data_IF_217854198547
#
_entry.id   IF_217854198547
#
_cell.length_a   1.000
_cell.length_b   1.000
_cell.length_c   1.000
_cell.angle_alpha   90.00
_cell.angle_beta   90.00
_cell.angle_gamma   90.00
#
_symmetry.space_group_name_H-M   'P 1'
#
loop_
_entity.id
_entity.type
_entity.pdbx_description
1 polymer ?
#
# COMPACT_ATOMS: atom_id res chain seq x y z
N UNK A 1 1.73 6.35 -7.07
CA UNK A 1 3.15 5.90 -6.19
C UNK A 1 3.65 4.72 -6.36
N UNK A 2 3.15 3.79 -5.99
CA UNK A 2 3.91 2.43 -6.22
C UNK A 2 4.31 2.05 -7.72
N UNK A 3 3.48 2.27 -8.28
CA UNK A 3 3.99 1.69 -9.93
C UNK A 3 5.54 3.08 -10.32
N UNK A 4 5.51 4.49 -9.67
CA UNK A 4 6.62 4.96 -9.62
C UNK A 4 7.62 4.62 -9.08
N UNK A 5 7.50 4.14 -7.72
CA UNK A 5 8.74 3.13 -7.28
C UNK A 5 9.15 2.39 -8.09
N UNK A 6 8.27 1.46 -8.96
CA UNK A 6 8.93 -0.11 -9.29
C UNK A 6 9.66 0.75 -10.63
N UNK A 7 8.90 1.93 -11.40
CA UNK A 7 9.75 2.50 -12.72
C UNK A 7 11.02 3.27 -12.12
N UNK A 8 11.16 3.94 -11.25
CA UNK A 8 12.54 4.02 -10.40
C UNK A 8 13.38 2.35 -10.05
N UNK A 9 12.69 1.86 -9.74
CA UNK A 9 13.46 0.91 -9.43
C UNK A 9 13.80 -0.20 -11.15
N UNK A 10 13.43 0.83 -12.10
CA UNK A 10 13.63 0.17 -13.41
C UNK A 10 13.20 -1.32 -13.72
N UNK A 11 11.58 -1.61 -13.43
CA UNK A 11 10.57 -2.03 -13.81
C UNK A 11 10.13 -1.88 -15.21
N UNK A 12 10.24 -2.30 -16.43
CA UNK A 12 9.82 -2.14 -17.47
C UNK A 12 8.22 -1.99 -17.67
N UNK A 13 7.38 -1.03 -16.65
CA UNK A 13 5.49 -1.65 -16.74
C UNK A 13 5.53 -0.09 -17.55
N UNK A 14 4.08 -0.03 -18.35
CA UNK A 14 3.39 1.10 -18.90
C UNK A 14 4.61 1.95 -19.67
N UNK A 15 4.99 0.89 -20.53
CA UNK A 15 6.51 1.76 -21.61
C UNK A 15 7.13 2.62 -20.20
N UNK A 16 7.59 2.39 -19.21
CA UNK A 16 8.40 3.12 -18.37
C UNK A 16 7.84 4.82 -17.71
N UNK A 17 6.32 4.71 -18.05
CA UNK A 17 5.77 5.70 -17.76
C UNK A 17 5.08 5.72 -16.81
N UNK A 18 4.56 6.31 -15.80
CA UNK A 18 3.14 6.42 -14.65
C UNK A 18 2.14 6.36 -15.43
N UNK A 19 1.13 5.37 -15.91
CA UNK A 19 -0.23 5.29 -16.71
C UNK A 19 -1.29 6.76 -15.76
N UNK A 20 -2.03 7.00 -16.84
CA UNK A 20 -3.36 7.44 -16.37
C UNK A 20 -4.60 6.50 -15.82
N UNK A 21 -5.22 7.50 -14.75
CA UNK A 21 -6.21 6.32 -14.41
C UNK A 21 -7.08 5.40 -15.86
N UNK A 22 -7.27 6.12 -16.64
CA UNK A 22 -7.70 5.41 -18.21
C UNK A 22 -7.35 4.03 -18.33
N UNK A 23 -6.15 4.36 -18.57
CA UNK A 23 -5.18 3.28 -19.00
C UNK A 23 -4.89 1.95 -17.45
N UNK A 24 -5.17 2.81 -16.60
CA UNK A 24 -4.92 1.59 -15.27
C UNK A 24 -6.56 0.95 -15.47
N UNK A 25 -7.81 1.82 -15.54
CA UNK A 25 -8.89 1.22 -15.69
C UNK A 25 -9.26 -0.04 -16.79
N UNK A 26 -8.40 0.18 -17.67
CA UNK A 26 -8.41 -0.44 -19.33
C UNK A 26 -7.54 -1.77 -18.84
N UNK A 27 -6.25 -1.63 -18.44
CA UNK A 27 -5.18 -2.34 -18.09
C UNK A 27 -6.34 -3.77 -16.82
N UNK A 28 -6.83 -3.40 -15.75
CA UNK A 28 -7.81 -3.85 -14.84
C UNK A 28 -8.90 -4.56 -16.36
N UNK A 29 -9.60 -3.96 -16.61
CA UNK A 29 -10.64 -4.77 -17.38
C UNK A 29 -9.92 -6.04 -18.42
N UNK A 30 -8.88 -5.12 -19.21
CA UNK A 30 -7.95 -6.55 -20.00
C UNK A 30 -7.57 -7.62 -19.17
N UNK A 31 -7.25 -7.36 -17.82
CA UNK A 31 -6.39 -8.68 -17.17
C UNK A 31 -7.87 -9.50 -16.60
N UNK A 32 -8.80 -9.03 -16.11
CA UNK A 32 -10.36 -9.72 -15.82
C UNK A 32 -10.52 -10.25 -17.21
N UNK A 33 -10.64 -10.14 -17.97
CA UNK A 33 -10.73 -10.74 -19.06
C UNK A 33 -9.71 -11.87 -19.27
N UNK A 34 -8.55 -11.76 -19.11
CA UNK A 34 -7.35 -12.73 -18.80
C UNK A 34 -7.84 -13.63 -17.54
N UNK A 35 -8.66 -13.71 -16.99
CA UNK A 35 -9.01 -14.41 -16.08
C UNK A 35 -8.49 -13.98 -14.38
N UNK A 36 -8.44 -12.92 -14.60
CA UNK A 36 -7.71 -12.40 -13.01
C UNK A 36 -8.38 -11.87 -12.43
N UNK A 37 -8.52 -12.23 -10.98
CA UNK A 37 -9.85 -12.10 -10.16
C UNK A 37 -11.03 -11.94 -10.48
N UNK A 38 -11.85 -13.41 -10.78
CA UNK A 38 -13.31 -13.11 -11.37
C UNK A 38 -14.19 -12.76 -10.20
N UNK A 39 -13.85 -12.70 -8.84
CA UNK A 39 -14.88 -12.14 -8.07
C UNK A 39 -15.20 -10.75 -7.55
N UNK A 40 -13.84 -9.87 -7.85
CA UNK A 40 -13.47 -8.53 -8.33
C UNK A 40 -13.79 -7.88 -8.89
N UNK A 41 -14.00 -8.54 -10.03
CA UNK A 41 -14.64 -8.01 -11.29
C UNK A 41 -16.11 -8.18 -11.03
N UNK A 42 -16.97 -9.38 -11.04
CA UNK A 42 -18.28 -9.20 -10.70
C UNK A 42 -18.58 -7.93 -9.53
N UNK A 43 -18.36 -8.31 -8.44
CA UNK A 43 -18.40 -7.05 -7.62
C UNK A 43 -17.92 -5.47 -7.81
N UNK A 44 -17.26 -5.27 -9.33
CA UNK A 44 -17.06 -3.89 -9.72
C UNK A 44 -18.14 -4.43 -10.86
N UNK A 45 -18.87 -5.14 -11.27
CA UNK A 45 -20.04 -4.96 -12.33
C UNK A 45 -19.52 -5.37 -13.90
N UNK A 46 -17.85 -5.58 -13.48
CA UNK A 46 -17.49 -5.71 -15.05
C UNK A 46 -16.73 -5.02 -15.94
N UNK A 47 -16.89 -3.60 -15.24
CA UNK A 47 -15.99 -2.36 -15.94
C UNK A 47 -15.61 -1.22 -14.80
N UNK A 48 -14.78 -0.59 -15.51
CA UNK A 48 -13.92 0.49 -15.02
C UNK A 48 -13.79 1.60 -16.01
N UNK A 49 -13.18 1.62 -16.96
CA UNK A 49 -12.79 2.53 -18.11
C UNK A 49 -14.20 3.55 -17.86
N UNK A 50 -14.24 4.57 -17.80
CA UNK A 50 -15.01 5.85 -17.71
C UNK A 50 -15.87 6.45 -16.46
N UNK A 51 -15.30 5.01 -15.97
CA UNK A 51 -16.69 5.23 -14.55
C UNK A 51 -15.31 6.03 -13.20
N UNK A 52 -15.90 6.38 -12.30
CA UNK A 52 -15.48 6.90 -10.71
C UNK A 52 -15.48 6.10 -9.69
N UNK A 53 -15.88 4.30 -10.45
CA UNK A 53 -15.47 3.10 -9.05
C UNK A 53 -14.54 3.27 -8.18
N UNK A 54 -14.83 3.00 -6.93
CA UNK A 54 -13.61 3.08 -6.17
C UNK A 54 -12.88 1.52 -6.41
N UNK A 55 -11.79 1.61 -6.04
CA UNK A 55 -11.04 0.57 -6.25
C UNK A 55 -9.90 -0.05 -5.10
N UNK A 56 -9.78 -0.96 -4.63
CA UNK A 56 -9.00 -1.62 -3.59
C UNK A 56 -7.60 -2.26 -3.72
N UNK A 57 -7.66 -3.06 -2.69
CA UNK A 57 -6.22 -3.47 -3.04
C UNK A 57 -6.08 -4.57 -4.29
N UNK A 58 -7.62 -5.26 -4.27
CA UNK A 58 -7.65 -6.45 -5.21
C UNK A 58 -7.15 -5.99 -6.28
N UNK A 59 -7.83 -4.77 -6.98
CA UNK A 59 -7.89 -4.38 -8.29
C UNK A 59 -5.96 -4.06 -8.62
N UNK A 60 -5.34 -3.57 -7.17
CA UNK A 60 -4.07 -2.71 -7.47
C UNK A 60 -3.27 -4.34 -7.11
N UNK A 61 -3.91 -5.59 -6.88
CA UNK A 61 -3.09 -6.57 -6.67
C UNK A 61 -3.01 -7.43 -8.14
N UNK A 62 -4.20 -7.06 -8.97
CA UNK A 62 -4.42 -7.98 -10.28
C UNK A 62 -3.75 -6.78 -11.41
N UNK A 63 -3.27 -5.87 -11.02
CA UNK A 63 -2.09 -4.98 -11.84
C UNK A 63 -1.01 -5.05 -11.29
N UNK A 64 -0.70 -5.46 -10.53
CA UNK A 64 0.94 -5.52 -10.22
C UNK A 64 1.27 -7.26 -10.62
N UNK A 65 0.16 -8.25 -9.98
CA UNK A 65 0.45 -9.55 -11.07
C UNK A 65 0.26 -10.04 -12.43
N UNK A 66 -0.37 -9.15 -13.03
CA UNK A 66 -0.73 -9.07 -14.08
C UNK A 66 0.65 -8.65 -14.96
N UNK A 67 1.48 -7.96 -14.23
CA UNK A 67 3.11 -7.64 -15.15
C UNK A 67 3.88 -8.80 -14.26
N UNK A 68 3.80 -9.52 -13.66
CA UNK A 68 4.46 -10.39 -13.42
C UNK A 68 4.89 -10.04 -11.76
N UNK A 69 4.71 -9.27 -11.11
CA UNK A 69 5.24 -8.29 -9.71
C UNK A 69 4.45 -9.24 -8.98
N UNK A 70 5.69 -9.56 -8.19
CA UNK A 70 4.76 -10.84 -6.92
C UNK A 70 4.32 -9.51 -5.95
N UNK A 71 2.93 -9.61 -5.72
CA UNK A 71 2.69 -8.88 -4.47
C UNK A 71 1.70 -9.88 -3.54
N UNK A 72 1.28 -9.63 -2.37
CA UNK A 72 0.28 -10.24 -1.58
C UNK A 72 -0.89 -8.98 -0.70
N UNK A 73 -1.62 -9.50 -0.98
CA UNK A 73 -2.67 -8.36 0.29
C UNK A 73 -2.81 -9.45 1.41
N UNK A 74 -2.30 -8.84 2.69
CA UNK A 74 -2.64 -8.92 4.05
C UNK A 74 -3.75 -7.96 4.64
N UNK A 75 -4.71 -8.70 5.01
CA UNK A 75 -5.35 -8.14 6.06
C UNK A 75 -5.85 -8.42 7.60
N UNK A 76 -6.21 -6.90 7.94
CA UNK A 76 -6.20 -6.97 9.16
C UNK A 76 -7.51 -7.21 9.77
N UNK A 77 -8.29 -7.31 10.70
CA UNK A 77 -9.71 -7.46 10.94
C UNK A 77 -9.66 -7.83 12.46
N UNK A 78 -10.19 -6.76 13.18
CA UNK A 78 -10.21 -6.73 14.98
C UNK A 78 -11.07 -7.78 15.10
N UNK A 79 -11.05 -8.19 16.30
CA UNK A 79 -11.78 -9.31 17.02
C UNK A 79 -13.22 -8.73 17.18
N UNK A 80 -14.10 -8.77 16.84
CA UNK A 80 -15.15 -8.64 17.31
C UNK A 80 -15.65 -10.01 18.31
N UNK A 81 -15.24 -9.38 19.36
CA UNK A 81 -15.94 -9.65 20.61
C UNK A 81 -15.27 -9.33 22.40
N UNK A 82 -15.43 -8.56 23.01
CA UNK A 82 -15.65 -8.58 24.37
C UNK A 82 -14.25 -8.53 25.44
N UNK A 83 -12.96 -8.87 25.18
CA UNK A 83 -11.90 -9.14 25.37
C UNK A 83 -10.73 -8.00 25.52
N UNK A 84 -10.24 -7.60 26.85
CA UNK A 84 -9.34 -6.85 26.70
C UNK A 84 -7.99 -6.82 26.80
N UNK A 85 -7.93 -8.07 25.70
CA UNK A 85 -6.52 -8.23 25.34
C UNK A 85 -6.51 -8.54 23.66
N UNK A 86 -7.23 -8.27 22.52
CA UNK A 86 -7.43 -8.17 21.27
C UNK A 86 -6.31 -6.94 21.15
N UNK A 87 -5.37 -7.55 20.15
CA UNK A 87 -5.07 -6.43 19.21
C UNK A 87 -5.56 -5.29 18.48
N UNK A 88 -5.91 -4.30 18.30
CA UNK A 88 -6.95 -4.05 17.43
C UNK A 88 -6.26 -3.87 16.23
N UNK A 89 -6.87 -4.31 14.82
CA UNK A 89 -6.61 -4.27 13.69
C UNK A 89 -5.48 -3.17 12.66
N UNK A 90 -5.67 -2.21 13.32
CA UNK A 90 -4.36 -0.43 13.49
C UNK A 90 -2.98 -1.19 13.88
N UNK A 91 -3.34 -1.81 14.91
CA UNK A 91 -1.84 -1.76 16.03
C UNK A 91 -1.56 -2.91 14.94
N UNK A 92 -1.97 -3.62 14.73
CA UNK A 92 -1.08 -5.22 13.86
C UNK A 92 -0.72 -4.58 12.47
N UNK A 93 -1.67 -3.77 11.39
CA UNK A 93 -1.16 -3.38 10.71
C UNK A 93 -0.32 -2.47 10.86
N UNK A 94 0.58 -1.82 12.04
CA UNK A 94 1.84 -0.47 11.78
C UNK A 94 2.49 -1.50 12.60
N UNK A 95 2.68 -2.52 13.31
CA UNK A 95 3.36 -3.89 13.67
C UNK A 95 4.20 -3.75 11.84
N UNK A 96 2.94 -4.56 11.27
CA UNK A 96 3.72 -5.59 9.95
C UNK A 96 4.20 -4.08 9.66
N UNK A 97 4.02 -3.09 9.13
CA UNK A 97 4.56 -2.17 8.52
C UNK A 97 5.88 -1.33 9.26
N UNK A 98 6.05 -1.50 10.60
CA UNK A 98 7.33 -1.52 11.10
C UNK A 98 8.43 -2.49 11.08
N UNK A 99 7.38 -3.83 10.64
CA UNK A 99 8.68 -5.25 10.45
C UNK A 99 9.04 -4.56 9.29
N UNK A 100 8.50 -4.35 8.22
CA UNK A 100 8.58 -4.28 7.21
C UNK A 100 9.70 -3.00 6.58
N UNK A 101 9.54 -1.74 7.35
CA UNK A 101 10.61 -0.83 7.12
C UNK A 101 11.69 -1.30 8.02
N UNK A 102 11.97 -2.38 8.89
CA UNK A 102 13.07 -2.43 9.44
C UNK A 102 13.55 -3.75 9.21
N UNK A 103 13.66 -4.11 7.68
CA UNK A 103 13.65 -5.67 7.62
C UNK A 103 14.91 -5.88 6.54
N UNK A 104 15.20 -4.67 6.13
CA UNK A 104 16.64 -4.03 4.87
C UNK A 104 17.13 -2.59 5.01
N UNK A 105 17.44 -2.67 6.69
CA UNK A 105 18.15 -0.69 7.07
C UNK A 105 19.38 -0.45 6.01
N UNK A 106 18.85 0.44 5.39
CA UNK A 106 20.42 1.25 4.49
C UNK A 106 21.64 1.08 5.15
N UNK A 107 22.71 1.05 4.40
CA UNK A 107 23.85 1.25 5.42
C UNK A 107 23.96 2.51 6.02
N UNK A 108 24.62 2.42 7.32
CA UNK A 108 24.94 3.91 8.18
C UNK A 108 23.38 4.62 8.44
N UNK A 109 22.49 3.69 8.64
CA UNK A 109 21.35 4.77 9.13
C UNK A 109 20.35 5.31 7.65
N UNK A 110 20.82 5.06 6.33
CA UNK A 110 20.52 5.35 5.20
C UNK A 110 19.13 4.64 4.92
N UNK A 111 17.82 5.32 4.12
CA UNK A 111 16.99 4.84 3.98
C UNK A 111 16.87 2.94 3.06
N UNK A 112 16.03 2.48 4.25
CA UNK A 112 15.33 0.97 3.59
C UNK A 112 15.12 1.03 2.06
N UNK A 113 15.65 0.48 1.56
CA UNK A 113 15.66 -0.27 0.30
C UNK A 113 14.35 -1.01 0.03
N UNK A 114 13.65 -1.25 1.18
CA UNK A 114 12.49 -1.62 0.81
C UNK A 114 10.93 -0.85 0.25
N UNK A 115 10.11 -1.52 -0.30
CA UNK A 115 9.13 -0.85 -1.48
C UNK A 115 8.32 0.15 -0.56
N UNK A 116 7.60 1.09 -0.88
CA UNK A 116 6.59 1.39 -0.28
C UNK A 116 5.23 0.38 0.13
N UNK A 117 4.38 0.41 0.60
CA UNK A 117 3.05 -0.19 1.64
C UNK A 117 1.85 0.77 0.68
N UNK A 118 1.40 -0.37 0.25
CA UNK A 118 -0.48 0.64 -0.26
C UNK A 118 -1.26 0.00 0.90
N UNK A 119 -2.08 0.51 1.38
CA UNK A 119 -2.65 1.18 2.61
C UNK A 119 -4.17 1.01 2.05
N UNK A 120 -5.12 0.35 2.65
CA UNK A 120 -6.24 0.12 2.58
C UNK A 120 -7.34 0.36 3.48
N UNK A 121 -8.44 1.46 3.91
CA UNK A 121 -9.29 1.05 4.55
C UNK A 121 -10.54 1.20 3.86
N UNK A 122 -11.60 1.21 5.09
CA UNK A 122 -12.94 1.64 4.58
C UNK A 122 -12.96 3.39 4.10
N UNK A 123 -13.20 3.61 3.02
CA UNK A 123 -13.65 4.69 2.77
C UNK A 123 -12.12 5.65 1.37
N UNK A 124 -10.76 4.92 2.00
CA UNK A 124 -9.65 5.97 1.83
C UNK A 124 -8.56 4.79 1.52
N UNK A 125 -7.39 4.74 0.19
CA UNK A 125 -6.56 4.62 0.21
C UNK A 125 -5.49 5.26 0.47
N UNK A 126 -3.90 4.91 0.54
CA UNK A 126 -2.79 5.58 1.32
C UNK A 126 -2.08 4.80 0.60
N UNK A 127 -0.46 5.59 0.49
CA UNK A 127 0.88 4.89 0.43
C UNK A 127 1.97 4.84 1.71
N UNK A 128 2.07 4.02 2.72
CA UNK A 128 3.22 4.30 3.62
C UNK A 128 4.39 4.10 3.19
N UNK A 129 5.58 5.09 3.34
CA UNK A 129 6.83 4.94 2.89
C UNK A 129 7.68 5.11 3.86
N UNK A 130 7.45 4.68 5.01
CA UNK A 130 8.46 4.61 6.06
C UNK A 130 7.54 4.53 7.29
N UNK A 131 8.43 4.60 8.45
CA UNK A 131 8.06 4.40 9.70
C UNK A 131 9.20 5.55 10.79
N UNK A 132 8.18 5.93 11.56
CA UNK A 132 9.05 6.50 12.75
C UNK A 132 8.82 6.49 13.95
N UNK A 133 10.08 5.94 14.95
CA UNK A 133 10.03 5.62 16.38
C UNK A 133 10.71 6.65 17.33
N UNK A 134 9.88 7.46 17.57
CA UNK A 134 10.34 8.37 18.63
C UNK A 134 10.40 7.89 19.84
N UNK A 135 11.84 8.30 20.85
CA UNK A 135 11.81 7.51 22.18
C UNK A 135 11.30 8.65 22.93
N UNK A 136 10.39 8.59 23.94
CA UNK A 136 9.80 9.79 24.71
C UNK A 136 10.28 9.08 26.33
N UNK A 137 9.69 10.41 27.21
CA UNK A 137 9.54 10.03 28.56
C UNK A 137 8.61 9.25 28.77
N UNK A 138 8.62 7.99 29.03
CA UNK A 138 7.05 7.17 29.53
C UNK A 138 6.83 6.24 28.48
N UNK A 139 7.92 5.68 27.18
CA UNK A 139 7.39 5.20 26.36
C UNK A 139 8.38 5.17 24.68
N UNK A 140 7.82 4.47 23.67
CA UNK A 140 8.22 5.03 22.40
C UNK A 140 6.79 5.73 21.78
N UNK A 141 6.57 6.87 20.90
CA UNK A 141 5.60 7.26 20.28
C UNK A 141 6.26 6.89 18.29
N UNK A 142 5.35 6.20 17.79
CA UNK A 142 5.29 5.62 16.48
C UNK A 142 4.70 6.44 15.69
N UNK A 143 5.16 6.83 14.90
CA UNK A 143 4.41 7.42 13.63
C UNK A 143 4.44 6.75 12.39
N UNK A 144 3.40 6.80 11.31
CA UNK A 144 3.69 6.07 9.70
C UNK A 144 4.16 7.61 9.38
N UNK A 145 4.74 7.38 7.88
CA UNK A 145 5.35 8.19 6.82
C UNK A 145 4.10 8.06 5.52
N UNK A 146 3.38 8.72 5.31
CA UNK A 146 2.38 8.79 4.69
C UNK A 146 1.97 9.58 3.56
N UNK A 147 2.05 9.06 1.91
CA UNK A 147 1.98 10.11 0.77
C UNK A 147 0.31 9.53 0.76
N UNK A 148 -1.00 10.79 0.75
CA UNK A 148 -1.74 10.56 0.75
C UNK A 148 -2.22 11.36 -0.33
N UNK A 149 -3.16 10.80 -1.64
CA UNK A 149 -3.45 11.05 -2.84
C UNK A 149 -4.54 12.55 -2.65
N UNK A 150 -4.78 12.66 -1.56
CA UNK A 150 -5.80 13.89 -0.84
C UNK A 150 -5.13 15.35 -0.92
N UNK A 151 -3.20 15.12 -0.60
CA UNK A 151 -2.76 16.40 -0.67
C UNK A 151 -2.88 16.93 -1.76
N UNK A 152 -3.12 16.45 -2.99
CA UNK A 152 -3.57 17.38 -4.58
C UNK A 152 -2.45 17.40 -5.06
N UNK A 153 -2.21 18.10 -6.15
CA UNK A 153 -0.77 18.45 -6.73
C UNK A 153 -0.23 19.69 -6.08
N UNK A 154 -0.70 20.70 -5.52
CA UNK A 154 -0.13 21.49 -4.59
C UNK A 154 0.44 21.45 -3.51
N UNK A 155 -0.39 20.21 -2.88
CA UNK A 155 0.41 20.10 -1.25
C UNK A 155 1.65 18.97 -1.88
N UNK A 156 1.74 18.28 -2.50
CA UNK A 156 2.67 17.71 -3.36
C UNK A 156 3.83 18.52 -3.56
N UNK A 157 3.59 19.01 -4.32
CA UNK A 157 4.81 20.63 -4.59
C UNK A 157 5.31 21.08 -3.38
N UNK A 158 4.43 21.27 -2.04
CA UNK A 158 4.96 21.56 -1.12
C UNK A 158 6.03 20.75 -0.18
N UNK A 159 5.60 19.48 -0.72
CA UNK A 159 5.63 18.23 0.18
C UNK A 159 7.16 18.05 -0.09
N UNK A 160 7.62 18.14 -1.74
CA UNK A 160 8.80 18.13 -2.71
C UNK A 160 9.91 19.02 -2.13
N UNK A 161 9.07 20.40 -2.06
CA UNK A 161 9.48 21.81 -1.80
C UNK A 161 10.15 21.85 -0.06
N UNK A 162 9.59 21.38 0.32
CA UNK A 162 9.76 20.79 2.17
C UNK A 162 11.40 19.99 2.22
N UNK A 163 10.70 18.80 1.82
CA UNK A 163 11.57 17.62 1.76
C UNK A 163 13.03 18.25 0.70
N UNK A 164 13.27 19.00 -0.08
CA UNK A 164 14.69 19.60 -0.46
C UNK A 164 15.21 20.45 0.07
N UNK A 165 14.53 21.17 1.31
CA UNK A 165 15.01 22.30 2.02
C UNK A 165 15.60 21.12 3.29
N UNK A 166 14.94 19.83 4.01
CA UNK A 166 15.06 19.36 5.09
C UNK A 166 14.62 19.49 6.13
N UNK A 167 13.26 20.38 6.00
CA UNK A 167 12.78 20.57 7.32
C UNK A 167 11.10 20.97 6.61
N UNK A 168 10.34 20.84 7.80
CA UNK A 168 8.79 20.98 7.48
C UNK A 168 8.22 20.13 6.64
N UNK A 169 8.52 18.67 6.22
CA UNK A 169 8.20 18.09 5.24
C UNK A 169 7.02 17.10 6.51
N UNK A 170 7.95 16.97 7.54
CA UNK A 170 6.90 15.61 8.47
C UNK A 170 5.38 16.33 8.69
N UNK A 171 4.79 17.66 8.60
CA UNK A 171 3.51 18.14 9.13
C UNK A 171 2.74 17.56 7.47
N UNK A 172 3.17 17.12 6.53
CA UNK A 172 2.84 16.65 5.32
C UNK A 172 2.54 15.30 5.30
N UNK A 173 3.35 14.54 5.63
CA UNK A 173 3.51 13.32 5.46
C UNK A 173 3.56 12.22 6.80
N UNK A 174 3.78 12.87 7.75
CA UNK A 174 4.19 12.11 9.23
C UNK A 174 2.87 12.16 9.54
N UNK A 175 2.33 10.73 10.28
CA UNK A 175 1.08 10.63 10.71
C UNK A 175 0.93 10.04 12.04
N UNK A 176 0.12 10.56 12.88
CA UNK A 176 -0.08 10.07 14.16
C UNK A 176 -0.73 8.34 14.46
N UNK A 177 -0.71 7.12 14.80
CA UNK A 177 -1.46 6.40 14.88
C UNK A 177 -3.21 6.08 15.56
N UNK A 178 -3.21 7.48 15.93
CA UNK A 178 -4.63 7.57 17.07
C UNK A 178 -5.55 7.91 15.48
N UNK A 179 -5.50 8.48 14.92
CA UNK A 179 -6.74 8.42 13.87
C UNK A 179 -6.95 6.89 13.06
N UNK A 180 -5.95 5.98 12.95
CA UNK A 180 -5.81 4.90 12.24
C UNK A 180 -6.70 4.12 13.44
N UNK A 181 -6.35 3.85 14.47
CA UNK A 181 -7.18 3.10 15.36
C UNK A 181 -8.36 3.06 15.68
N UNK A 182 -9.44 4.05 14.93
CA UNK A 182 -10.91 4.28 14.93
C UNK A 182 -11.68 3.28 13.39
N UNK A 183 -10.62 2.48 12.90
CA UNK A 183 -11.11 2.20 11.56
C UNK A 183 -10.53 0.28 12.19
N UNK A 184 -12.15 -0.67 12.03
CA UNK A 184 -11.99 -1.90 12.17
C UNK A 184 -11.28 -3.05 11.60
N UNK A 185 -11.04 -2.58 9.99
CA UNK A 185 -10.45 -3.35 9.18
C UNK A 185 -9.67 -2.39 8.38
N UNK A 186 -8.00 -2.95 8.04
CA UNK A 186 -7.05 -2.40 7.21
C UNK A 186 -6.43 -3.25 6.44
N UNK A 187 -6.28 -3.32 5.15
CA UNK A 187 -5.17 -4.13 4.05
C UNK A 187 -4.19 -3.34 3.54
N UNK A 188 -3.25 -4.41 3.70
CA UNK A 188 -1.32 -3.75 3.22
C UNK A 188 -1.64 -4.58 1.56
N UNK A 189 -1.14 -3.95 0.41
CA UNK A 189 -0.97 -4.82 -0.30
C UNK A 189 0.61 -4.56 -0.36
N UNK A 190 1.77 -5.53 -0.53
CA UNK A 190 3.35 -5.92 -0.02
C UNK A 190 3.42 -6.34 -1.59
N UNK A 191 4.45 -5.87 -1.83
CA UNK A 191 5.74 -6.25 -2.92
C UNK A 191 6.48 -7.63 -2.22
N UNK A 192 6.96 -8.84 -3.02
CA UNK A 192 7.51 -9.89 -2.53
C UNK A 192 8.81 -9.52 -3.66
N UNK A 193 10.11 -9.14 -3.23
CA UNK A 193 10.89 -9.20 -4.31
C UNK A 193 12.21 -10.44 -4.16
N UNK A 194 11.24 -11.35 -3.19
CA UNK A 194 12.70 -12.25 -3.09
C UNK A 194 12.15 -14.13 -3.55
N UNK A 195 11.36 -13.87 -4.74
CA UNK A 195 10.72 -15.27 -5.18
C UNK A 195 10.63 -15.58 -6.42
N UNK A 196 11.88 -15.19 -7.20
CA UNK A 196 11.81 -15.97 -8.56
C UNK A 196 10.87 -15.46 -9.26
N UNK A 197 10.71 -15.83 -10.94
CA UNK A 197 9.61 -15.32 -11.81
C UNK A 197 7.82 -15.91 -11.06
N UNK A 198 6.74 -14.75 -10.90
CA UNK A 198 5.68 -15.65 -11.20
C UNK A 198 5.11 -16.29 -11.81
N UNK A 199 5.10 -17.60 -11.53
CA UNK A 199 3.93 -18.80 -12.81
C UNK A 199 2.75 -17.80 -13.21
N UNK A 200 2.56 -18.32 -14.01
CA UNK A 200 1.11 -17.85 -14.75
C UNK A 200 0.25 -18.06 -13.91
N UNK A 201 -0.30 -19.11 -13.82
CA UNK A 201 -1.13 -20.01 -12.84
C UNK A 201 -1.01 -19.61 -11.44
N UNK A 202 -0.36 -18.85 -10.88
CA UNK A 202 -0.07 -18.32 -9.35
C UNK A 202 -0.05 -17.24 -9.69
N UNK A 203 0.04 -16.12 -10.80
CA UNK A 203 -0.43 -14.58 -11.09
C UNK A 203 -1.51 -14.19 -10.92
N UNK A 204 -2.73 -15.42 -11.23
CA UNK A 204 -4.30 -15.12 -11.62
C UNK A 204 -4.44 -15.38 -10.36
N UNK A 205 -4.37 -16.74 -9.37
CA UNK A 205 -4.25 -17.04 -8.04
C UNK A 205 -4.11 -16.14 -6.85
N UNK A 206 -4.86 -14.39 -7.04
CA UNK A 206 -4.38 -13.53 -5.99
C UNK A 206 -5.11 -14.22 -4.56
N UNK A 207 -3.49 -14.74 -3.72
CA UNK A 207 -3.23 -14.99 -2.53
C UNK A 207 -3.90 -13.79 -1.38
N UNK A 208 -4.98 -13.58 -0.93
CA UNK A 208 -5.35 -12.86 0.31
C UNK A 208 -4.79 -13.58 1.68
N UNK A 209 -3.77 -13.24 2.58
CA UNK A 209 -3.38 -13.51 3.30
C UNK A 209 -3.92 -12.85 4.42
N UNK A 210 -4.98 -14.01 5.20
CA UNK A 210 -5.53 -13.34 6.37
C UNK A 210 -5.25 -13.56 7.48
N UNK A 211 -4.63 -12.29 8.17
CA UNK A 211 -4.11 -12.16 9.70
C UNK A 211 -4.91 -12.30 10.39
N UNK A 212 -5.83 -12.94 11.53
CA UNK A 212 -7.19 -13.21 12.36
C UNK A 212 -6.26 -12.69 13.75
N UNK A 213 -6.37 -11.60 14.37
CA UNK A 213 -5.75 -11.05 15.47
C UNK A 213 -6.76 -11.93 16.77
#
# INVERSE_FOLDING_TARGET
MLLGHLLHCGQGLFGGAVPSVQTLQAEIERLWEAGFDPPGRQQLGGWLVGSQKWIGTSEACVLLRGHSIRCNIISFRGGGTGGESSESAAAAMVERAIRHFRASPGPGGSASSVPPLYLQHDGHSRTVVGVQRRREPGGCKDFLLVLDPGLGEHGFADFAAAAARGRGWERLVKRSLAPLLKKAEYELLVLEPSGGPLRPEEAQAARCISIRL
#
